data_IF_209612184778
#
_entry.id   IF_209612184778
#
_cell.length_a   1.000
_cell.length_b   1.000
_cell.length_c   1.000
_cell.angle_alpha   90.00
_cell.angle_beta   90.00
_cell.angle_gamma   90.00
#
_symmetry.space_group_name_H-M   'P 1'
#
loop_
_entity.id
_entity.type
_entity.pdbx_description
1 polymer ?
2 non-polymer ?
3 water ?
#
# COMPACT_ATOMS: atom_id res chain seq x y z
N UNK A 10 23.79 9.17 5.12
CA UNK A 10 24.22 8.87 3.76
C UNK A 10 23.45 7.70 3.16
N UNK A 11 23.73 7.44 1.89
CA UNK A 11 23.15 6.33 1.14
C UNK A 11 24.26 5.63 0.37
N UNK A 12 24.21 4.31 0.36
CA UNK A 12 25.25 3.52 -0.29
C UNK A 12 25.32 3.84 -1.79
N UNK A 13 26.51 4.17 -2.26
CA UNK A 13 26.74 4.44 -3.68
C UNK A 13 27.22 3.17 -4.36
N UNK A 14 26.53 2.76 -5.43
CA UNK A 14 26.79 1.52 -6.14
C UNK A 14 27.40 1.86 -7.49
N UNK A 15 28.44 1.11 -7.88
CA UNK A 15 29.03 1.38 -9.18
C UNK A 15 28.20 0.74 -10.29
N UNK A 16 28.01 1.44 -11.41
CA UNK A 16 27.15 0.90 -12.48
C UNK A 16 27.62 -0.43 -13.05
N UNK A 17 28.91 -0.80 -12.90
CA UNK A 17 29.33 -2.12 -13.38
C UNK A 17 28.73 -3.25 -12.54
N UNK A 18 28.24 -2.95 -11.34
CA UNK A 18 27.61 -3.95 -10.48
C UNK A 18 26.12 -4.16 -10.79
N UNK A 19 25.55 -3.37 -11.71
CA UNK A 19 24.11 -3.35 -11.95
C UNK A 19 23.84 -3.82 -13.37
N UNK A 20 22.96 -4.83 -13.50
CA UNK A 20 22.54 -5.35 -14.79
C UNK A 20 21.03 -5.19 -14.92
N UNK A 21 20.60 -4.32 -15.83
CA UNK A 21 19.18 -4.21 -16.15
C UNK A 21 18.76 -5.33 -17.09
N UNK A 22 17.73 -6.08 -16.71
CA UNK A 22 17.30 -7.25 -17.46
C UNK A 22 15.97 -7.06 -18.17
N UNK A 23 14.97 -6.46 -17.53
CA UNK A 23 13.66 -6.31 -18.14
C UNK A 23 12.96 -5.08 -17.57
N UNK A 24 12.26 -4.36 -18.45
CA UNK A 24 11.45 -3.22 -18.02
C UNK A 24 10.17 -3.72 -17.37
N UNK A 25 9.85 -3.19 -16.19
CA UNK A 25 8.67 -3.64 -15.46
C UNK A 25 7.72 -2.49 -15.10
N UNK A 26 8.12 -1.28 -15.44
CA UNK A 26 7.30 -0.16 -15.10
C UNK A 26 7.77 1.23 -15.47
N UNK A 27 6.93 2.16 -15.06
CA UNK A 27 6.98 3.61 -15.21
C UNK A 27 7.13 4.15 -16.63
N UNK A 28 8.08 5.06 -16.86
CA UNK A 28 8.37 5.61 -18.15
C UNK A 28 8.22 7.13 -18.19
N UNK A 29 8.89 7.75 -19.16
CA UNK A 29 8.92 9.19 -19.59
C UNK A 29 9.78 10.07 -18.76
N UNK A 30 10.37 9.52 -17.72
CA UNK A 30 11.39 10.27 -16.97
C UNK A 30 12.44 9.27 -16.59
N UNK A 31 12.12 8.07 -16.99
CA UNK A 31 12.89 6.91 -16.59
C UNK A 31 11.99 5.70 -16.55
N UNK A 32 12.61 4.54 -16.31
CA UNK A 32 11.89 3.29 -16.26
C UNK A 32 12.26 2.57 -14.97
N UNK A 33 11.44 1.58 -14.62
CA UNK A 33 11.73 0.64 -13.55
C UNK A 33 12.09 -0.70 -14.18
N UNK A 34 13.22 -1.26 -13.78
CA UNK A 34 13.71 -2.52 -14.31
C UNK A 34 13.78 -3.57 -13.21
N UNK A 35 13.59 -4.83 -13.60
CA UNK A 35 14.12 -5.94 -12.82
C UNK A 35 15.54 -6.19 -13.29
N UNK A 36 16.44 -6.43 -12.34
CA UNK A 36 17.81 -6.69 -12.68
C UNK A 36 18.52 -7.47 -11.61
N UNK A 37 19.85 -7.51 -11.71
CA UNK A 37 20.70 -8.18 -10.73
C UNK A 37 21.76 -7.22 -10.22
N UNK A 38 22.11 -7.37 -8.95
CA UNK A 38 23.16 -6.58 -8.30
C UNK A 38 24.26 -7.52 -7.81
N UNK A 39 25.51 -7.14 -8.06
CA UNK A 39 26.66 -7.91 -7.58
C UNK A 39 27.21 -7.32 -6.28
N UNK A 45 27.32 -14.51 -4.99
CA UNK A 45 26.36 -14.54 -6.09
C UNK A 45 25.56 -13.23 -6.11
N UNK A 46 25.07 -12.91 -7.31
CA UNK A 46 24.26 -11.74 -7.59
C UNK A 46 22.91 -11.87 -6.90
N UNK A 47 22.23 -10.76 -6.67
CA UNK A 47 20.91 -10.79 -6.04
C UNK A 47 19.90 -10.03 -6.91
N UNK A 48 18.65 -10.47 -6.98
CA UNK A 48 17.65 -9.74 -7.75
C UNK A 48 17.37 -8.39 -7.11
N UNK A 49 17.26 -7.37 -7.96
CA UNK A 49 16.95 -6.03 -7.50
C UNK A 49 15.99 -5.38 -8.48
N UNK A 50 15.32 -4.34 -8.02
CA UNK A 50 14.60 -3.43 -8.89
C UNK A 50 15.45 -2.17 -9.04
N UNK A 51 15.37 -1.57 -10.23
CA UNK A 51 16.25 -0.47 -10.62
C UNK A 51 15.37 0.60 -11.25
N UNK A 52 15.39 1.81 -10.70
CA UNK A 52 14.69 2.94 -11.30
C UNK A 52 15.70 3.97 -11.80
N UNK A 53 15.50 4.47 -13.02
CA UNK A 53 16.45 5.36 -13.66
C UNK A 53 15.89 6.77 -13.78
N UNK A 54 16.81 7.73 -13.88
CA UNK A 54 16.49 9.13 -14.13
C UNK A 54 17.38 9.59 -15.28
N UNK A 55 16.78 9.82 -16.43
CA UNK A 55 17.56 10.00 -17.62
C UNK A 55 17.88 11.46 -17.88
N UNK A 56 18.83 11.67 -18.80
CA UNK A 56 19.38 12.98 -19.09
C UNK A 56 18.30 14.01 -19.41
N UNK A 57 18.54 15.25 -18.98
CA UNK A 57 17.59 16.31 -19.14
C UNK A 57 16.67 16.51 -17.96
N UNK A 58 16.75 15.63 -16.95
CA UNK A 58 15.91 15.77 -15.77
C UNK A 58 16.11 17.15 -15.17
N UNK A 59 15.02 17.70 -14.63
CA UNK A 59 15.04 19.03 -14.04
C UNK A 59 15.59 18.96 -12.61
N UNK A 60 15.80 20.14 -12.03
CA UNK A 60 16.22 20.21 -10.63
C UNK A 60 15.15 19.61 -9.72
N UNK A 61 13.88 19.92 -9.95
CA UNK A 61 12.83 19.36 -9.11
C UNK A 61 12.72 17.85 -9.28
N UNK A 62 12.92 17.35 -10.51
CA UNK A 62 12.93 15.91 -10.70
C UNK A 62 14.09 15.26 -9.97
N UNK A 63 15.24 15.95 -9.92
CA UNK A 63 16.40 15.40 -9.22
C UNK A 63 16.17 15.37 -7.72
N UNK A 64 15.64 16.45 -7.14
CA UNK A 64 15.41 16.40 -5.70
C UNK A 64 14.28 15.42 -5.36
N UNK A 65 13.28 15.30 -6.23
CA UNK A 65 12.24 14.30 -6.02
C UNK A 65 12.81 12.88 -6.13
N UNK A 66 13.66 12.63 -7.14
CA UNK A 66 14.24 11.32 -7.34
C UNK A 66 15.17 10.94 -6.18
N UNK A 67 16.20 11.76 -5.94
CA UNK A 67 17.09 11.49 -4.82
C UNK A 67 16.41 11.69 -3.48
N UNK A 68 15.33 12.49 -3.44
CA UNK A 68 14.57 12.61 -2.21
C UNK A 68 13.88 11.31 -1.85
N UNK A 69 13.29 10.63 -2.85
CA UNK A 69 12.71 9.33 -2.57
C UNK A 69 13.76 8.38 -2.03
N UNK A 70 14.94 8.35 -2.65
CA UNK A 70 16.01 7.49 -2.16
C UNK A 70 16.47 7.93 -0.77
N UNK A 71 16.50 9.24 -0.52
CA UNK A 71 16.84 9.71 0.82
C UNK A 71 15.82 9.27 1.85
N UNK A 72 14.54 9.43 1.55
CA UNK A 72 13.47 9.06 2.49
C UNK A 72 13.54 7.57 2.78
N UNK A 73 13.66 6.74 1.73
CA UNK A 73 13.74 5.30 1.93
C UNK A 73 15.00 4.90 2.68
N UNK A 74 16.10 5.62 2.46
CA UNK A 74 17.33 5.30 3.17
C UNK A 74 17.27 5.57 4.66
N UNK A 75 16.34 6.42 5.10
CA UNK A 75 16.17 6.69 6.52
C UNK A 75 15.31 5.65 7.22
N UNK A 76 14.78 4.66 6.51
CA UNK A 76 13.87 3.68 7.10
C UNK A 76 14.51 2.31 7.13
N UNK A 77 14.18 1.54 8.16
CA UNK A 77 14.63 0.14 8.28
C UNK A 77 13.50 -0.65 8.95
N UNK A 78 12.61 -1.20 8.12
CA UNK A 78 11.47 -1.94 8.62
C UNK A 78 11.08 -3.02 7.63
N UNK A 79 10.63 -4.18 8.16
CA UNK A 79 10.27 -5.34 7.34
C UNK A 79 9.22 -5.00 6.29
N UNK A 80 8.31 -4.07 6.58
CA UNK A 80 7.18 -3.78 5.69
C UNK A 80 7.34 -2.46 4.96
N UNK A 81 8.57 -2.00 4.81
CA UNK A 81 8.92 -0.83 4.02
C UNK A 81 10.00 -1.27 3.03
N UNK A 82 9.84 -0.91 1.75
CA UNK A 82 10.80 -1.33 0.72
C UNK A 82 12.22 -0.95 1.12
N UNK A 83 13.12 -1.92 1.03
CA UNK A 83 14.51 -1.73 1.45
C UNK A 83 15.33 -1.17 0.28
N UNK A 84 16.13 -0.14 0.58
CA UNK A 84 17.01 0.47 -0.41
C UNK A 84 18.35 -0.25 -0.42
N UNK A 85 18.78 -0.69 -1.60
CA UNK A 85 20.12 -1.27 -1.73
C UNK A 85 21.18 -0.18 -1.92
N UNK A 86 20.89 0.82 -2.75
CA UNK A 86 21.80 1.94 -2.91
C UNK A 86 21.40 2.78 -4.11
N UNK A 87 22.25 3.75 -4.42
CA UNK A 87 21.98 4.66 -5.52
C UNK A 87 23.19 4.75 -6.44
N UNK A 88 22.93 5.07 -7.70
CA UNK A 88 23.97 5.51 -8.62
C UNK A 88 23.72 7.00 -8.84
N UNK A 89 24.58 7.83 -8.24
CA UNK A 89 24.47 9.27 -8.38
C UNK A 89 25.68 9.89 -9.07
N UNK A 90 26.84 9.22 -9.05
CA UNK A 90 28.04 9.77 -9.68
C UNK A 90 28.08 9.55 -11.18
N UNK A 91 27.23 8.68 -11.71
CA UNK A 91 27.20 8.40 -13.13
C UNK A 91 25.78 8.58 -13.65
N UNK A 92 25.68 8.75 -14.96
CA UNK A 92 24.40 8.94 -15.63
C UNK A 92 24.16 7.74 -16.53
N UNK A 93 22.91 7.26 -16.59
CA UNK A 93 21.72 7.76 -15.87
C UNK A 93 21.78 7.44 -14.38
N UNK A 94 21.20 8.30 -13.55
CA UNK A 94 21.16 8.00 -12.13
C UNK A 94 20.18 6.86 -11.88
N UNK A 95 20.42 6.11 -10.80
CA UNK A 95 19.57 4.96 -10.52
C UNK A 95 19.30 4.83 -9.03
N UNK A 96 18.12 4.30 -8.71
CA UNK A 96 17.78 3.84 -7.38
C UNK A 96 17.59 2.32 -7.46
N UNK A 97 18.26 1.60 -6.57
CA UNK A 97 18.25 0.15 -6.57
C UNK A 97 17.65 -0.30 -5.24
N UNK A 98 16.59 -1.10 -5.31
CA UNK A 98 15.91 -1.59 -4.13
C UNK A 98 15.84 -3.10 -4.19
N UNK A 99 15.39 -3.69 -3.08
CA UNK A 99 14.99 -5.09 -3.12
C UNK A 99 13.96 -5.28 -4.23
N UNK A 100 13.92 -6.50 -4.76
CA UNK A 100 12.97 -6.83 -5.83
C UNK A 100 11.80 -7.59 -5.22
N UNK A 101 10.59 -7.11 -5.50
CA UNK A 101 9.37 -7.71 -4.99
C UNK A 101 8.76 -8.55 -6.11
N UNK A 102 8.80 -9.87 -5.96
CA UNK A 102 8.58 -10.78 -7.07
C UNK A 102 7.15 -10.79 -7.58
N UNK A 103 6.18 -10.34 -6.79
CA UNK A 103 4.77 -10.44 -7.17
C UNK A 103 4.15 -9.11 -7.54
N UNK A 104 4.93 -8.03 -7.55
CA UNK A 104 4.46 -6.75 -8.06
C UNK A 104 3.47 -6.07 -7.14
N UNK A 105 2.66 -5.20 -7.75
CA UNK A 105 1.75 -4.36 -7.00
C UNK A 105 0.59 -5.19 -6.45
N UNK A 106 0.18 -4.84 -5.23
CA UNK A 106 -0.82 -5.64 -4.52
C UNK A 106 -2.17 -5.63 -5.23
N UNK A 107 -2.59 -4.49 -5.77
CA UNK A 107 -3.92 -4.43 -6.40
C UNK A 107 -4.00 -5.39 -7.58
N UNK A 108 -3.03 -5.33 -8.47
CA UNK A 108 -3.01 -6.24 -9.63
C UNK A 108 -2.85 -7.69 -9.17
N UNK A 109 -1.98 -7.92 -8.21
CA UNK A 109 -1.77 -9.27 -7.67
C UNK A 109 -3.08 -9.89 -7.20
N UNK A 110 -3.84 -9.17 -6.36
CA UNK A 110 -5.08 -9.71 -5.82
C UNK A 110 -6.08 -10.00 -6.94
N UNK A 111 -6.16 -9.13 -7.93
CA UNK A 111 -7.12 -9.33 -9.02
C UNK A 111 -6.77 -10.54 -9.87
N UNK A 112 -5.50 -10.87 -9.99
CA UNK A 112 -5.06 -12.03 -10.75
C UNK A 112 -5.07 -13.32 -9.96
N UNK A 113 -5.31 -13.24 -8.64
CA UNK A 113 -5.31 -14.40 -7.76
C UNK A 113 -6.62 -14.51 -7.01
N UNK A 114 -7.72 -14.13 -7.66
CA UNK A 114 -9.02 -14.04 -7.01
C UNK A 114 -9.41 -15.35 -6.35
N UNK A 115 -9.69 -15.29 -5.05
CA UNK A 115 -10.17 -16.44 -4.28
C UNK A 115 -9.12 -17.44 -3.88
N UNK A 116 -7.84 -17.19 -4.12
CA UNK A 116 -6.79 -18.21 -3.94
C UNK A 116 -6.17 -18.23 -2.55
N UNK A 117 -6.54 -17.33 -1.66
CA UNK A 117 -5.89 -17.26 -0.36
C UNK A 117 -6.88 -17.54 0.77
N UNK A 118 -6.33 -17.90 1.91
CA UNK A 118 -7.18 -18.04 3.08
C UNK A 118 -7.43 -16.68 3.72
N UNK A 119 -8.51 -16.60 4.50
CA UNK A 119 -8.78 -15.38 5.25
C UNK A 119 -7.60 -15.03 6.14
N UNK A 120 -6.95 -16.04 6.72
CA UNK A 120 -5.80 -15.78 7.58
C UNK A 120 -4.65 -15.17 6.79
N UNK A 121 -4.41 -15.66 5.57
CA UNK A 121 -3.38 -15.06 4.72
C UNK A 121 -3.71 -13.60 4.40
N UNK A 122 -4.97 -13.32 4.05
CA UNK A 122 -5.35 -11.94 3.73
C UNK A 122 -5.16 -11.01 4.93
N UNK A 123 -5.59 -11.45 6.12
CA UNK A 123 -5.43 -10.62 7.31
C UNK A 123 -3.95 -10.44 7.64
N UNK A 124 -3.12 -11.46 7.36
CA UNK A 124 -1.69 -11.32 7.57
C UNK A 124 -1.08 -10.25 6.68
N UNK A 125 -1.54 -10.17 5.43
CA UNK A 125 -1.11 -9.08 4.55
C UNK A 125 -1.46 -7.73 5.15
N UNK A 126 -2.67 -7.60 5.69
CA UNK A 126 -3.08 -6.33 6.29
C UNK A 126 -2.25 -5.98 7.53
N UNK A 127 -1.91 -6.99 8.35
CA UNK A 127 -1.08 -6.68 9.51
C UNK A 127 0.28 -6.14 9.09
N UNK A 128 0.86 -6.72 8.04
CA UNK A 128 2.15 -6.22 7.57
C UNK A 128 2.07 -4.80 7.06
N UNK A 129 1.06 -4.51 6.26
CA UNK A 129 0.84 -3.13 5.80
C UNK A 129 0.65 -2.20 7.00
N UNK A 130 -0.14 -2.61 7.97
CA UNK A 130 -0.37 -1.76 9.13
C UNK A 130 0.92 -1.52 9.92
N UNK A 131 1.75 -2.56 10.07
CA UNK A 131 3.01 -2.40 10.78
C UNK A 131 3.93 -1.43 10.05
N UNK A 132 3.99 -1.53 8.72
CA UNK A 132 4.71 -0.53 7.94
C UNK A 132 4.17 0.87 8.15
N UNK A 133 2.84 1.00 8.15
CA UNK A 133 2.26 2.34 8.33
C UNK A 133 2.45 2.86 9.74
N UNK A 134 2.38 1.98 10.76
CA UNK A 134 2.68 2.44 12.12
C UNK A 134 4.09 2.99 12.20
N UNK A 135 5.05 2.28 11.59
CA UNK A 135 6.43 2.74 11.57
C UNK A 135 6.52 4.11 10.89
N UNK A 136 5.91 4.25 9.71
CA UNK A 136 5.95 5.53 9.01
C UNK A 136 5.35 6.64 9.86
N UNK A 137 4.16 6.40 10.42
CA UNK A 137 3.49 7.45 11.20
C UNK A 137 4.34 7.85 12.39
N UNK A 138 4.96 6.88 13.06
CA UNK A 138 5.77 7.21 14.23
C UNK A 138 7.04 7.95 13.83
N UNK A 139 7.57 7.70 12.62
CA UNK A 139 8.70 8.43 12.07
C UNK A 139 8.31 9.80 11.54
N UNK A 140 7.04 10.19 11.74
CA UNK A 140 6.48 11.47 11.30
C UNK A 140 6.47 11.59 9.77
N UNK A 141 6.17 10.48 9.10
CA UNK A 141 6.02 10.47 7.65
C UNK A 141 4.57 10.22 7.32
N UNK A 142 3.95 11.16 6.61
CA UNK A 142 2.57 11.03 6.15
C UNK A 142 2.62 10.59 4.70
N UNK A 143 1.98 9.47 4.40
CA UNK A 143 2.14 8.89 3.08
C UNK A 143 1.35 9.64 2.02
N UNK A 144 0.07 9.92 2.29
CA UNK A 144 -0.86 10.66 1.43
C UNK A 144 -1.41 9.90 0.23
N UNK A 145 -0.84 8.74 -0.11
CA UNK A 145 -1.35 8.00 -1.26
C UNK A 145 -1.33 6.51 -0.96
N UNK A 146 -1.77 6.13 0.24
CA UNK A 146 -1.84 4.71 0.60
C UNK A 146 -3.00 4.05 -0.13
N UNK A 147 -2.68 2.99 -0.88
CA UNK A 147 -3.62 2.27 -1.73
C UNK A 147 -2.94 0.98 -2.13
N UNK A 148 -3.73 -0.06 -2.46
CA UNK A 148 -3.10 -1.32 -2.81
C UNK A 148 -2.16 -1.16 -4.01
N UNK A 149 -2.44 -0.21 -4.91
CA UNK A 149 -1.55 -0.01 -6.07
C UNK A 149 -0.14 0.44 -5.66
N UNK A 150 0.01 1.00 -4.45
CA UNK A 150 1.31 1.46 -3.94
C UNK A 150 1.91 0.50 -2.90
N UNK A 151 1.38 -0.70 -2.78
CA UNK A 151 1.96 -1.74 -1.94
C UNK A 151 2.59 -2.76 -2.89
N UNK A 152 3.74 -3.31 -2.50
CA UNK A 152 4.39 -4.36 -3.28
C UNK A 152 4.39 -5.66 -2.50
N UNK A 153 4.43 -6.80 -3.22
CA UNK A 153 4.30 -8.12 -2.63
C UNK A 153 5.47 -9.00 -3.06
N UNK A 154 6.12 -9.68 -2.10
CA UNK A 154 7.24 -10.55 -2.45
C UNK A 154 6.83 -12.01 -2.41
N UNK A 155 7.79 -12.89 -2.64
CA UNK A 155 7.47 -14.31 -2.73
C UNK A 155 7.17 -14.96 -1.38
N UNK A 156 7.32 -14.24 -0.26
CA UNK A 156 6.84 -14.70 1.03
C UNK A 156 5.46 -14.14 1.37
N UNK A 157 4.78 -13.52 0.40
CA UNK A 157 3.49 -12.85 0.58
C UNK A 157 3.60 -11.65 1.52
N UNK A 158 4.81 -11.16 1.75
CA UNK A 158 5.00 -9.99 2.61
C UNK A 158 4.67 -8.75 1.78
N UNK A 159 3.84 -7.88 2.36
CA UNK A 159 3.42 -6.63 1.72
C UNK A 159 4.25 -5.49 2.28
N UNK A 160 4.77 -4.65 1.40
CA UNK A 160 5.61 -3.56 1.82
C UNK A 160 5.10 -2.26 1.22
N UNK A 161 5.03 -1.23 2.05
CA UNK A 161 4.64 0.09 1.56
C UNK A 161 5.74 0.62 0.65
N UNK A 162 5.33 1.18 -0.50
CA UNK A 162 6.25 1.85 -1.41
C UNK A 162 5.69 3.21 -1.82
N UNK A 163 6.30 3.83 -2.83
CA UNK A 163 5.89 5.13 -3.36
C UNK A 163 6.08 6.24 -2.33
N UNK A 164 7.35 6.58 -2.11
CA UNK A 164 7.73 7.63 -1.19
C UNK A 164 8.14 8.89 -1.95
N UNK A 165 8.07 10.02 -1.25
CA UNK A 165 8.36 11.30 -1.86
C UNK A 165 8.19 12.46 -0.89
N UNK A 186 -6.24 10.93 -5.83
CA UNK A 186 -6.85 9.60 -5.63
C UNK A 186 -8.05 9.66 -4.69
N UNK A 187 -9.14 10.26 -5.19
CA UNK A 187 -10.25 10.68 -4.33
C UNK A 187 -10.78 9.53 -3.50
N UNK A 188 -10.99 8.35 -4.11
CA UNK A 188 -11.75 7.35 -3.34
C UNK A 188 -10.92 6.63 -2.31
N UNK A 189 -9.62 6.91 -2.22
CA UNK A 189 -8.79 6.43 -1.13
C UNK A 189 -8.55 7.48 -0.05
N UNK A 190 -9.07 8.69 -0.21
CA UNK A 190 -8.60 9.84 0.55
C UNK A 190 -9.64 10.26 1.58
N UNK A 191 -9.16 10.57 2.79
CA UNK A 191 -10.02 10.97 3.88
C UNK A 191 -10.72 12.30 3.56
N UNK A 192 -11.91 12.53 4.13
CA UNK A 192 -12.66 13.75 3.79
C UNK A 192 -11.90 15.03 4.08
N UNK A 193 -11.19 15.12 5.22
CA UNK A 193 -10.50 16.37 5.54
C UNK A 193 -9.35 16.63 4.58
N UNK A 194 -8.78 15.57 4.00
CA UNK A 194 -7.71 15.79 3.03
C UNK A 194 -8.28 16.26 1.69
N UNK A 195 -9.43 15.70 1.29
CA UNK A 195 -10.14 16.22 0.12
C UNK A 195 -10.61 17.66 0.34
N UNK A 196 -11.29 17.91 1.45
CA UNK A 196 -11.97 19.19 1.65
C UNK A 196 -10.99 20.34 1.86
N UNK A 197 -9.97 20.14 2.70
CA UNK A 197 -9.10 21.27 2.98
C UNK A 197 -7.62 20.90 3.04
N UNK A 198 -7.21 19.81 2.38
CA UNK A 198 -5.80 19.48 2.17
C UNK A 198 -5.07 19.13 3.48
N UNK A 199 -5.81 18.63 4.47
CA UNK A 199 -5.20 18.20 5.73
C UNK A 199 -4.82 16.73 5.62
N UNK A 200 -3.56 16.46 5.30
CA UNK A 200 -3.02 15.10 5.24
C UNK A 200 -2.23 14.84 6.52
N UNK A 201 -2.63 13.80 7.26
CA UNK A 201 -1.96 13.39 8.50
C UNK A 201 -1.96 11.86 8.53
N UNK A 202 -1.32 11.32 9.58
CA UNK A 202 -1.40 9.87 9.77
C UNK A 202 -2.84 9.40 9.97
N UNK A 203 -3.72 10.28 10.45
CA UNK A 203 -5.12 9.90 10.58
C UNK A 203 -5.82 9.84 9.21
N UNK A 204 -5.42 10.67 8.25
CA UNK A 204 -5.96 10.47 6.92
C UNK A 204 -5.35 9.24 6.25
N UNK A 205 -4.11 8.88 6.59
CA UNK A 205 -3.57 7.59 6.15
C UNK A 205 -4.36 6.42 6.74
N UNK A 206 -4.87 6.57 7.96
CA UNK A 206 -5.71 5.52 8.56
C UNK A 206 -6.97 5.31 7.74
N UNK A 207 -7.63 6.40 7.31
CA UNK A 207 -8.77 6.27 6.41
C UNK A 207 -8.38 5.45 5.18
N UNK A 208 -7.25 5.80 4.57
CA UNK A 208 -6.80 5.11 3.38
C UNK A 208 -6.54 3.65 3.69
N UNK A 209 -5.97 3.38 4.87
CA UNK A 209 -5.74 1.99 5.25
C UNK A 209 -7.05 1.21 5.32
N UNK A 210 -8.11 1.84 5.82
CA UNK A 210 -9.42 1.19 5.80
C UNK A 210 -9.85 0.81 4.39
N UNK A 211 -9.63 1.71 3.42
CA UNK A 211 -9.91 1.36 2.02
C UNK A 211 -9.04 0.18 1.57
N UNK A 212 -7.75 0.19 1.96
CA UNK A 212 -6.86 -0.92 1.59
C UNK A 212 -7.37 -2.23 2.19
N UNK A 213 -7.84 -2.21 3.44
CA UNK A 213 -8.45 -3.41 4.03
C UNK A 213 -9.56 -3.94 3.12
N UNK A 214 -10.41 -3.03 2.66
CA UNK A 214 -11.52 -3.42 1.79
C UNK A 214 -11.01 -3.97 0.46
N UNK A 215 -10.00 -3.32 -0.12
CA UNK A 215 -9.37 -3.84 -1.32
C UNK A 215 -8.83 -5.25 -1.12
N UNK A 216 -8.16 -5.50 0.00
CA UNK A 216 -7.57 -6.82 0.21
C UNK A 216 -8.67 -7.87 0.36
N UNK A 217 -9.67 -7.60 1.21
CA UNK A 217 -10.67 -8.62 1.48
C UNK A 217 -11.57 -8.88 0.28
N UNK A 218 -11.63 -7.95 -0.68
CA UNK A 218 -12.42 -8.13 -1.91
C UNK A 218 -11.58 -8.63 -3.08
N UNK A 219 -10.29 -8.90 -2.90
CA UNK A 219 -9.39 -9.29 -3.99
C UNK A 219 -9.30 -8.21 -5.07
N UNK A 220 -9.22 -6.96 -4.65
CA UNK A 220 -8.92 -5.88 -5.55
C UNK A 220 -10.11 -5.26 -6.22
N UNK A 221 -11.29 -5.35 -5.62
CA UNK A 221 -12.46 -4.64 -6.13
C UNK A 221 -12.19 -3.14 -6.15
N UNK A 222 -12.80 -2.46 -7.11
CA UNK A 222 -12.65 -1.01 -7.19
C UNK A 222 -13.52 -0.34 -6.15
N UNK A 223 -12.96 0.47 -5.24
CA UNK A 223 -13.79 1.10 -4.21
C UNK A 223 -14.91 1.92 -4.84
N UNK A 224 -16.12 1.71 -4.34
CA UNK A 224 -17.33 2.41 -4.78
C UNK A 224 -17.69 2.12 -6.24
N UNK A 225 -17.10 1.08 -6.82
CA UNK A 225 -17.45 0.54 -8.16
C UNK A 225 -17.53 1.71 -9.15
N UNK A 226 -18.64 1.89 -9.87
CA UNK A 226 -18.68 2.84 -10.96
C UNK A 226 -19.05 4.25 -10.53
N UNK A 227 -19.24 4.51 -9.22
CA UNK A 227 -19.55 5.87 -8.79
C UNK A 227 -18.47 6.82 -9.27
N UNK A 228 -18.89 8.02 -9.69
CA UNK A 228 -17.94 9.05 -10.07
C UNK A 228 -17.26 9.64 -8.82
N UNK A 229 -16.17 10.37 -9.04
CA UNK A 229 -15.48 10.98 -7.91
C UNK A 229 -16.41 11.88 -7.11
N UNK A 230 -17.23 12.69 -7.80
CA UNK A 230 -18.16 13.56 -7.08
C UNK A 230 -19.21 12.76 -6.32
N UNK A 231 -19.71 11.66 -6.92
CA UNK A 231 -20.68 10.81 -6.24
C UNK A 231 -20.08 10.15 -4.99
N UNK A 232 -18.80 9.82 -5.02
CA UNK A 232 -18.15 9.23 -3.85
C UNK A 232 -18.06 10.24 -2.72
N UNK A 233 -17.54 11.43 -3.01
CA UNK A 233 -17.46 12.47 -1.99
C UNK A 233 -18.83 12.78 -1.40
N UNK A 234 -19.85 12.84 -2.25
CA UNK A 234 -21.21 13.10 -1.79
C UNK A 234 -21.70 11.98 -0.88
N UNK A 235 -21.51 10.73 -1.32
CA UNK A 235 -21.94 9.58 -0.52
C UNK A 235 -21.26 9.57 0.84
N UNK A 236 -19.95 9.79 0.86
CA UNK A 236 -19.22 9.81 2.14
C UNK A 236 -19.77 10.91 3.04
N UNK A 237 -20.01 12.10 2.49
CA UNK A 237 -20.52 13.19 3.30
C UNK A 237 -21.91 12.88 3.85
N UNK A 238 -22.69 12.14 3.10
CA UNK A 238 -24.01 11.77 3.49
C UNK A 238 -24.01 10.64 4.53
N UNK A 239 -22.86 10.05 4.82
CA UNK A 239 -22.73 9.00 5.81
C UNK A 239 -22.58 7.60 5.25
N UNK A 240 -22.66 7.42 3.93
CA UNK A 240 -22.56 6.09 3.36
C UNK A 240 -21.11 5.59 3.45
N UNK A 241 -20.97 4.27 3.62
CA UNK A 241 -19.66 3.64 3.67
C UNK A 241 -19.69 2.37 2.83
N UNK A 242 -18.50 1.93 2.41
CA UNK A 242 -18.41 0.72 1.60
C UNK A 242 -19.04 -0.47 2.35
N UNK A 243 -19.77 -1.33 1.66
CA UNK A 243 -20.45 -2.44 2.32
C UNK A 243 -19.48 -3.58 2.61
N UNK A 244 -19.94 -4.52 3.38
CA UNK A 244 -19.12 -5.62 3.76
C UNK A 244 -18.67 -6.47 2.59
N UNK A 245 -17.39 -6.81 2.49
CA UNK A 245 -16.98 -7.77 1.46
C UNK A 245 -17.56 -9.15 1.76
N UNK A 246 -17.65 -9.97 0.71
CA UNK A 246 -17.98 -11.38 0.87
C UNK A 246 -16.93 -12.06 1.74
N UNK A 247 -17.38 -12.97 2.60
CA UNK A 247 -16.49 -13.81 3.41
C UNK A 247 -15.56 -12.98 4.27
N UNK A 248 -16.08 -11.88 4.83
CA UNK A 248 -15.23 -10.98 5.59
C UNK A 248 -15.46 -11.19 7.08
N UNK A 249 -14.42 -11.46 7.85
CA UNK A 249 -14.57 -11.56 9.31
C UNK A 249 -15.24 -10.32 9.87
N UNK A 250 -16.18 -10.55 10.78
CA UNK A 250 -16.87 -9.44 11.44
C UNK A 250 -15.88 -8.46 12.08
N UNK A 251 -14.84 -8.97 12.74
CA UNK A 251 -13.90 -8.05 13.39
C UNK A 251 -13.17 -7.18 12.36
N UNK A 252 -12.90 -7.73 11.17
CA UNK A 252 -12.21 -6.98 10.14
C UNK A 252 -13.10 -5.88 9.56
N UNK A 253 -14.38 -6.19 9.29
CA UNK A 253 -15.27 -5.14 8.82
C UNK A 253 -15.45 -4.05 9.87
N UNK A 254 -15.63 -4.45 11.13
CA UNK A 254 -15.74 -3.47 12.20
C UNK A 254 -14.53 -2.54 12.23
N UNK A 255 -13.32 -3.08 12.03
CA UNK A 255 -12.12 -2.25 12.07
C UNK A 255 -12.05 -1.30 10.88
N UNK A 256 -12.34 -1.76 9.67
CA UNK A 256 -12.31 -0.82 8.57
C UNK A 256 -13.38 0.27 8.74
N UNK A 257 -14.55 -0.08 9.30
CA UNK A 257 -15.57 0.93 9.54
C UNK A 257 -15.08 2.02 10.49
N UNK A 258 -14.30 1.64 11.51
CA UNK A 258 -13.77 2.64 12.44
C UNK A 258 -12.68 3.49 11.80
N UNK A 259 -11.94 2.93 10.83
CA UNK A 259 -11.02 3.76 10.05
C UNK A 259 -11.73 4.84 9.27
N UNK A 260 -13.02 4.67 8.98
CA UNK A 260 -13.78 5.61 8.16
C UNK A 260 -14.67 6.52 8.99
N UNK A 261 -14.30 6.78 10.24
CA UNK A 261 -15.02 7.79 11.02
C UNK A 261 -14.81 9.17 10.40
N UNK A 262 -15.90 9.92 10.23
CA UNK A 262 -15.77 11.28 9.71
C UNK A 262 -14.85 12.12 10.58
N UNK A 263 -15.00 12.02 11.90
CA UNK A 263 -14.21 12.81 12.85
C UNK A 263 -12.84 12.15 13.00
N UNK A 264 -11.81 12.86 12.53
CA UNK A 264 -10.44 12.35 12.50
C UNK A 264 -10.03 11.78 13.85
N UNK A 265 -10.39 12.48 14.93
CA UNK A 265 -9.91 12.11 16.26
C UNK A 265 -10.53 10.80 16.74
N UNK A 266 -11.63 10.36 16.12
CA UNK A 266 -12.24 9.10 16.51
C UNK A 266 -11.64 7.88 15.83
N UNK A 267 -10.83 8.07 14.79
CA UNK A 267 -10.26 6.91 14.11
C UNK A 267 -9.21 6.23 14.99
N UNK A 268 -9.01 4.93 14.84
CA UNK A 268 -7.90 4.29 15.55
C UNK A 268 -6.57 4.83 15.07
N UNK A 269 -5.56 4.75 15.94
CA UNK A 269 -4.20 5.02 15.51
C UNK A 269 -3.65 3.73 14.92
N UNK A 270 -2.56 3.84 14.15
CA UNK A 270 -1.99 2.62 13.58
C UNK A 270 -1.57 1.65 14.66
N UNK A 271 -1.18 2.15 15.84
CA UNK A 271 -0.81 1.25 16.92
C UNK A 271 -2.01 0.41 17.35
N UNK A 272 -3.20 1.02 17.39
CA UNK A 272 -4.41 0.25 17.68
C UNK A 272 -4.68 -0.77 16.60
N UNK A 273 -4.51 -0.38 15.33
CA UNK A 273 -4.78 -1.27 14.21
C UNK A 273 -3.85 -2.47 14.25
N UNK A 274 -2.55 -2.23 14.43
CA UNK A 274 -1.58 -3.34 14.51
C UNK A 274 -1.92 -4.27 15.65
N UNK A 275 -2.28 -3.71 16.81
CA UNK A 275 -2.57 -4.52 17.98
C UNK A 275 -3.77 -5.43 17.73
N UNK A 276 -4.83 -4.89 17.12
CA UNK A 276 -6.03 -5.68 16.88
C UNK A 276 -5.76 -6.77 15.86
N UNK A 277 -5.10 -6.42 14.76
CA UNK A 277 -4.81 -7.43 13.74
C UNK A 277 -3.93 -8.53 14.32
N UNK A 278 -2.99 -8.18 15.18
CA UNK A 278 -2.11 -9.19 15.76
C UNK A 278 -2.88 -10.15 16.66
N UNK A 279 -3.78 -9.60 17.45
CA UNK A 279 -4.57 -10.46 18.28
C UNK A 279 -5.48 -11.38 17.48
N UNK A 280 -6.06 -10.88 16.41
CA UNK A 280 -6.92 -11.73 15.58
C UNK A 280 -6.11 -12.85 14.93
N UNK A 281 -4.90 -12.57 14.47
CA UNK A 281 -4.10 -13.60 13.81
C UNK A 281 -3.64 -14.65 14.81
N UNK A 282 -3.38 -14.20 16.02
CA UNK A 282 -2.90 -15.10 17.06
C UNK A 282 -4.00 -16.01 17.60
N UNK A 283 -5.23 -15.57 17.46
CA UNK A 283 -6.41 -16.34 17.83
C UNK A 283 -7.25 -16.56 16.56
N UNK A 284 -6.75 -17.36 15.63
CA UNK A 284 -7.31 -17.34 14.26
C UNK A 284 -8.76 -17.81 14.18
N UNK A 285 -9.27 -18.53 15.18
CA UNK A 285 -10.69 -18.86 15.17
C UNK A 285 -11.57 -17.63 15.21
N UNK A 286 -11.05 -16.52 15.76
CA UNK A 286 -11.79 -15.26 15.77
C UNK A 286 -12.13 -14.77 14.38
N UNK A 287 -11.39 -15.21 13.36
CA UNK A 287 -11.68 -14.78 12.00
C UNK A 287 -12.77 -15.60 11.33
N UNK A 288 -13.23 -16.68 11.98
CA UNK A 288 -14.28 -17.50 11.40
C UNK A 288 -15.68 -16.90 11.59
N UNK A 289 -15.84 -15.92 12.48
CA UNK A 289 -17.13 -15.25 12.64
C UNK A 289 -17.24 -14.18 11.56
N UNK A 290 -18.16 -14.35 10.61
CA UNK A 290 -18.22 -13.48 9.44
C UNK A 290 -19.31 -12.42 9.57
N UNK A 291 -19.03 -11.23 9.07
CA UNK A 291 -20.07 -10.24 8.93
C UNK A 291 -21.04 -10.67 7.85
N UNK A 292 -22.31 -10.33 8.05
CA UNK A 292 -23.33 -10.66 7.06
C UNK A 292 -23.02 -9.93 5.76
N UNK A 293 -23.14 -10.65 4.65
CA UNK A 293 -22.94 -10.06 3.32
C UNK A 293 -24.29 -9.74 2.70
N UNK A 294 -24.50 -8.49 2.32
CA UNK A 294 -25.71 -8.03 1.65
C UNK A 294 -25.64 -8.31 0.15
N UNK A 295 -26.41 -9.27 -0.35
CA UNK A 295 -26.34 -9.60 -1.78
C UNK A 295 -27.18 -8.63 -2.60
N UNK A 296 -26.68 -8.33 -3.78
CA UNK A 296 -27.33 -7.43 -4.71
C UNK A 296 -28.25 -8.15 -5.69
N UNK A 297 -28.21 -9.46 -5.69
CA UNK A 297 -28.93 -10.27 -6.68
C UNK A 297 -29.58 -11.45 -5.98
N UNK A 298 -30.87 -11.63 -6.22
CA UNK A 298 -31.67 -12.67 -5.59
C UNK A 298 -31.83 -13.83 -6.56
N UNK A 299 -31.30 -14.99 -6.18
CA UNK A 299 -31.46 -16.22 -6.96
C UNK A 299 -32.27 -17.19 -6.11
N UNK A 300 -33.46 -17.53 -6.59
CA UNK A 300 -34.39 -18.45 -5.94
C UNK A 300 -34.66 -19.72 -6.76
N UNK A 301 -34.53 -20.89 -6.17
CA UNK A 301 -34.71 -22.15 -6.89
C UNK A 301 -35.82 -22.95 -6.23
N UNK A 302 -36.93 -23.25 -6.93
CA UNK A 302 -38.07 -24.03 -6.45
C UNK A 302 -37.66 -25.36 -5.83
#
# INVERSE_FOLDING_TARGET
>A
GDPNQAVLKFTTEIHPSCVTRQKVIGAGEFGEVYKGMLKTSSGKKEVPVAIKTLKAGYTEKQRVDFLGEAGIMGQFSHHNIIRLEGVISKYKPMMIITEYMENGALDKFLREKDGEFSVLQLVGMLRGIAAGMKYLANMNYVHRDLAARNILVNSNLVCKVSDFGLSRVLEDDPEATYTTSGGKIPIRWTAPEAISYRKFTSASDVWSFGIVMWEVMTYGERPYWELSNHEVMKAINDGFRLPTPMDCPSAIYQLMMQCWQQERARRPKFADIVSILDKLIRAPDSLKTLADFDPRVSIRLPSTSG
#
